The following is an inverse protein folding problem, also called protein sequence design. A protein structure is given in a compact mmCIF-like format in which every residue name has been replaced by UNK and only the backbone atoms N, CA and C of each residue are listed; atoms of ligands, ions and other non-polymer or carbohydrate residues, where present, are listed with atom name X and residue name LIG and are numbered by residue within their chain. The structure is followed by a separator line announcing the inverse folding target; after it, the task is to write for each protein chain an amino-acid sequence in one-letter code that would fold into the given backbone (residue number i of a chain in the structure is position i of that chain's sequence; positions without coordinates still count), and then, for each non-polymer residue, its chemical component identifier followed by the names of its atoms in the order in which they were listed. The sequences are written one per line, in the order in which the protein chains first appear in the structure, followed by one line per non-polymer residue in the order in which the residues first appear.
data_IF_340597715944
#
_entry.id   IF_340597715944
#
_cell.length_a   1.000
_cell.length_b   1.000
_cell.length_c   1.000
_cell.angle_alpha   90.00
_cell.angle_beta   90.00
_cell.angle_gamma   90.00
#
_symmetry.space_group_name_H-M   'P 1'
#
loop_
_entity.id
_entity.type
_entity.pdbx_description
1 polymer ?
#
# COMPACT_ATOMS: atom_id res chain seq x y z
N UNK A 1 -21.57 4.72 -2.08
CA UNK A 1 -20.75 4.40 -1.35
C UNK A 1 -20.45 4.99 -0.40
N UNK A 2 -19.98 6.37 -0.32
CA UNK A 2 -19.60 7.55 0.72
C UNK A 2 -20.47 8.07 1.33
N UNK A 3 -22.11 7.53 1.39
CA UNK A 3 -22.90 7.80 2.29
C UNK A 3 -22.63 6.91 3.88
N UNK A 4 -22.66 5.74 2.94
CA UNK A 4 -21.98 4.62 4.28
C UNK A 4 -21.11 4.93 4.84
N UNK A 5 -19.98 5.53 4.54
CA UNK A 5 -18.51 5.53 5.45
C UNK A 5 -18.90 6.66 6.08
N UNK A 6 -19.72 7.59 5.67
CA UNK A 6 -20.33 9.26 6.34
C UNK A 6 -21.39 8.58 7.81
N UNK A 7 -21.71 7.63 7.14
CA UNK A 7 -22.65 7.15 8.77
C UNK A 7 -21.86 6.40 9.81
N UNK A 8 -21.30 5.85 9.19
CA UNK A 8 -20.05 5.41 10.25
C UNK A 8 -19.45 6.31 10.95
N UNK A 9 -19.25 7.54 10.81
CA UNK A 9 -18.34 8.43 12.01
C UNK A 9 -19.42 9.01 12.83
N UNK A 10 -19.38 9.84 13.92
CA UNK A 10 -19.58 9.73 14.83
C UNK A 10 -20.25 11.50 15.07
N UNK A 11 -19.58 12.48 14.36
CA UNK A 11 -19.60 14.19 14.36
C UNK A 11 -19.54 14.73 12.92
N UNK A 12 -20.22 15.94 12.73
CA UNK A 12 -19.98 16.75 11.58
C UNK A 12 -18.28 16.92 11.76
N UNK A 13 -17.85 17.23 12.43
CA UNK A 13 -16.33 17.58 11.98
C UNK A 13 -15.97 16.25 11.27
N UNK A 14 -15.75 15.15 11.92
CA UNK A 14 -15.09 13.46 11.44
C UNK A 14 -15.46 13.56 10.28
N UNK A 15 -16.86 14.07 10.01
CA UNK A 15 -17.75 13.71 8.53
C UNK A 15 -16.91 14.76 7.82
N UNK A 16 -16.69 16.14 7.77
CA UNK A 16 -16.12 16.82 7.59
C UNK A 16 -14.92 16.72 6.77
N UNK A 17 -14.07 16.26 7.67
CA UNK A 17 -12.52 16.21 7.70
C UNK A 17 -12.25 14.87 6.87
N UNK A 18 -13.24 13.65 7.11
CA UNK A 18 -13.55 12.35 5.80
C UNK A 18 -13.63 13.09 4.68
N UNK A 19 -14.70 13.44 4.13
CA UNK A 19 -15.30 14.39 2.87
C UNK A 19 -14.13 14.55 2.16
N UNK A 20 -13.35 15.78 2.67
CA UNK A 20 -11.65 16.43 2.41
C UNK A 20 -10.75 15.50 1.71
N UNK A 21 -10.76 14.34 2.64
CA UNK A 21 -10.03 12.98 2.55
C UNK A 21 -10.11 12.54 1.34
N UNK A 22 -11.73 12.10 1.47
CA UNK A 22 -12.15 11.50 0.12
C UNK A 22 -11.89 11.97 -1.07
N UNK A 23 -12.53 13.25 -1.10
CA UNK A 23 -12.34 13.72 -2.41
C UNK A 23 -10.94 14.53 -3.08
N UNK A 24 -10.13 14.03 -2.03
CA UNK A 24 -8.97 15.18 -2.71
C UNK A 24 -8.45 13.33 -3.21
N UNK A 25 -8.60 12.14 -2.80
CA UNK A 25 -7.75 10.63 -2.51
C UNK A 25 -8.25 10.04 -3.49
N UNK A 26 -9.68 10.09 -3.64
CA UNK A 26 -10.45 8.73 -4.22
C UNK A 26 -9.42 8.32 -5.11
N UNK A 27 -9.85 9.31 -6.24
CA UNK A 27 -9.25 8.92 -7.90
C UNK A 27 -7.60 8.66 -7.99
N UNK A 28 -6.98 9.06 -6.82
CA UNK A 28 -5.55 8.84 -6.63
C UNK A 28 -5.40 7.40 -5.93
N UNK A 29 -6.26 6.88 -5.33
CA UNK A 29 -6.24 5.65 -4.65
C UNK A 29 -6.88 4.59 -5.94
N UNK A 30 -8.11 4.96 -6.50
CA UNK A 30 -8.34 4.11 -7.36
C UNK A 30 -7.04 3.63 -8.64
N UNK A 31 -6.32 4.85 -8.97
CA UNK A 31 -4.83 4.71 -9.89
C UNK A 31 -3.84 4.10 -9.08
N UNK A 32 -3.82 3.46 -8.17
CA UNK A 32 -2.93 2.88 -7.52
C UNK A 32 -3.44 1.52 -7.36
N UNK A 33 -4.69 1.40 -7.29
CA UNK A 33 -5.27 -0.09 -6.76
C UNK A 33 -5.14 -0.23 -8.20
N UNK A 34 -5.60 0.38 -9.45
CA UNK A 34 -5.75 -0.19 -10.71
C UNK A 34 -4.18 -0.66 -11.31
N UNK A 35 -2.92 0.09 -10.88
CA UNK A 35 -1.86 -0.14 -11.18
C UNK A 35 -1.35 -1.56 -10.69
N UNK A 36 -1.45 -2.15 -9.16
CA UNK A 36 -1.20 -3.02 -8.90
C UNK A 36 -2.32 -4.22 -9.52
N UNK A 37 -3.44 -3.73 -9.80
CA UNK A 37 -4.30 -5.04 -9.90
C UNK A 37 -4.78 -5.47 -11.37
N UNK A 38 -4.65 -4.30 -11.95
CA UNK A 38 -4.92 -4.23 -13.51
C UNK A 38 -6.09 -4.69 -13.97
N UNK A 39 -7.42 -4.52 -12.65
CA UNK A 39 -8.63 -5.16 -13.47
C UNK A 39 -9.54 -3.83 -12.25
N UNK A 40 -10.55 -3.42 -13.05
CA UNK A 40 -11.24 -1.89 -12.82
C UNK A 40 -11.99 -2.83 -11.23
N UNK A 41 -13.08 -3.76 -11.46
CA UNK A 41 -13.57 -4.00 -10.57
C UNK A 41 -12.62 -4.88 -8.93
N UNK A 42 -11.58 -5.33 -9.42
CA UNK A 42 -10.86 -5.25 -8.16
C UNK A 42 -10.09 -4.23 -7.48
N UNK A 43 -9.67 -3.13 -8.18
CA UNK A 43 -9.07 -1.70 -8.04
C UNK A 43 -10.93 -1.17 -6.98
N UNK A 44 -11.50 -1.40 -7.71
CA UNK A 44 -12.92 -0.69 -7.08
C UNK A 44 -13.18 -1.58 -5.59
N UNK A 45 -12.65 -2.65 -5.31
CA UNK A 45 -12.98 -3.52 -4.38
C UNK A 45 -11.79 -2.84 -3.07
N UNK A 46 -10.22 -2.84 -3.88
CA UNK A 46 -9.41 -2.85 -2.86
C UNK A 46 -9.65 -1.10 -2.59
N UNK A 47 -10.13 0.19 -3.17
CA UNK A 47 -10.39 1.14 -2.48
C UNK A 47 -11.56 0.87 -1.74
N UNK A 48 -12.51 0.41 -1.77
CA UNK A 48 -13.60 0.40 -0.96
C UNK A 48 -12.91 -0.53 0.38
N UNK A 49 -12.05 -1.42 0.87
CA UNK A 49 -11.05 -1.75 1.74
C UNK A 49 -10.71 -0.92 2.45
N UNK A 50 -10.33 0.20 1.44
CA UNK A 50 -9.25 1.43 1.74
C UNK A 50 -9.98 1.91 2.99
N UNK A 51 -10.75 2.55 1.98
CA UNK A 51 -11.76 3.50 3.06
C UNK A 51 -12.24 2.68 4.30
N UNK A 52 -12.93 1.99 4.47
CA UNK A 52 -13.25 1.13 5.46
C UNK A 52 -11.87 1.08 6.73
N UNK A 53 -11.09 0.31 5.91
CA UNK A 53 -10.06 0.55 7.15
C UNK A 53 -9.54 1.72 7.71
N UNK A 54 -9.60 2.89 6.94
CA UNK A 54 -9.42 3.94 7.19
C UNK A 54 -10.62 4.94 8.38
N UNK A 55 -11.79 4.24 7.97
CA UNK A 55 -12.76 4.88 9.07
C UNK A 55 -12.35 3.97 10.44
N UNK A 56 -12.23 2.40 10.46
CA UNK A 56 -12.35 1.51 11.55
C UNK A 56 -11.06 2.27 12.49
N UNK A 57 -9.86 2.91 12.12
CA UNK A 57 -9.09 3.62 12.21
C UNK A 57 -8.71 5.05 12.45
N UNK A 58 -10.44 5.75 12.30
CA UNK A 58 -10.22 7.43 12.41
C UNK A 58 -9.56 7.69 13.48
N UNK A 59 -9.67 7.45 14.69
CA UNK A 59 -9.16 8.30 15.67
C UNK A 59 -7.74 8.68 15.83
N UNK A 60 -7.06 7.69 15.11
CA UNK A 60 -5.13 7.91 14.55
C UNK A 60 -5.20 8.71 13.48
N UNK A 61 -6.25 8.27 12.65
CA UNK A 61 -5.78 9.43 11.26
C UNK A 61 -6.64 10.78 11.67
N UNK A 62 -7.69 10.99 11.88
CA UNK A 62 -7.96 11.84 12.33
C UNK A 62 -6.76 13.36 12.84
N UNK A 63 -5.91 12.56 13.67
CA UNK A 63 -5.03 13.06 14.35
C UNK A 63 -3.88 13.46 13.49
N UNK A 64 -3.28 13.08 12.62
CA UNK A 64 -2.25 13.25 12.01
C UNK A 64 -2.87 14.64 11.22
N UNK A 65 -1.63 15.26 10.43
CA UNK A 65 -1.26 16.37 9.38
C UNK A 65 -2.08 15.87 7.91
N UNK A 66 -2.08 16.30 7.47
CA UNK A 66 -2.72 16.24 6.01
C UNK A 66 -1.76 15.66 5.18
N UNK A 67 -0.92 15.89 4.94
CA UNK A 67 -0.03 15.46 4.26
C UNK A 67 -0.14 13.79 4.64
N UNK A 68 0.43 13.21 6.13
CA UNK A 68 0.78 12.48 6.24
C UNK A 68 -0.90 11.20 6.64
N UNK A 69 -2.08 12.02 6.94
CA UNK A 69 -3.00 11.50 6.06
C UNK A 69 -3.53 10.61 4.95
N UNK A 70 -3.03 11.52 4.07
CA UNK A 70 -3.05 11.02 2.53
C UNK A 70 -1.92 10.10 2.21
N UNK A 71 -0.88 10.40 2.65
CA UNK A 71 0.25 8.86 3.01
C UNK A 71 -0.30 7.62 3.38
N UNK A 72 -1.35 7.79 4.82
CA UNK A 72 -1.73 6.60 5.34
C UNK A 72 -2.82 5.89 4.23
N UNK A 73 -3.58 6.95 3.59
CA UNK A 73 -4.58 6.56 2.80
C UNK A 73 -4.19 5.23 1.83
N UNK A 74 -3.09 6.17 1.24
CA UNK A 74 -2.06 5.39 0.13
C UNK A 74 -1.63 4.49 0.05
N UNK A 75 -1.04 4.48 1.66
CA UNK A 75 -0.87 2.93 1.87
C UNK A 75 -0.95 1.59 2.32
N UNK A 76 -2.55 2.28 2.60
CA UNK A 76 -3.36 0.91 2.76
C UNK A 76 -4.50 0.95 1.90
N UNK A 77 -4.79 1.58 0.77
CA UNK A 77 -5.23 1.20 -0.69
C UNK A 77 -4.09 -0.04 -0.93
N UNK A 78 -2.80 0.23 -1.17
CA UNK A 78 -1.32 -0.20 -1.90
C UNK A 78 -1.81 -1.60 -0.91
N UNK A 79 -2.13 -1.80 0.29
CA UNK A 79 -2.06 -2.80 1.18
C UNK A 79 -2.91 -3.76 0.67
N UNK A 80 -4.13 -2.81 0.94
CA UNK A 80 -5.59 -3.92 0.27
C UNK A 80 -5.50 -4.63 -1.22
N UNK A 81 -5.43 -3.62 -1.97
CA UNK A 81 -4.76 -4.42 -3.53
C UNK A 81 -3.73 -5.59 -3.43
N UNK A 82 -2.78 -5.39 -2.75
CA UNK A 82 -1.68 -6.27 -2.32
C UNK A 82 -2.22 -7.67 -1.82
N UNK A 83 -3.16 -7.53 -0.70
CA UNK A 83 -3.68 -8.74 -0.11
C UNK A 83 -4.57 -9.24 -1.32
N UNK A 84 -5.38 -8.62 -2.25
CA UNK A 84 -6.36 -9.18 -3.07
C UNK A 84 -5.34 -9.77 -3.82
N UNK A 85 -4.61 -9.60 -4.53
CA UNK A 85 -2.92 -10.31 -5.34
C UNK A 85 -2.72 -11.21 -5.05
N UNK A 86 -2.45 -11.30 -3.61
CA UNK A 86 -2.27 -12.59 -3.16
C UNK A 86 -3.22 -13.57 -2.70
N UNK A 87 -4.51 -13.47 -2.81
CA UNK A 87 -4.69 -14.60 -2.56
C UNK A 87 -5.77 -15.01 -3.93
N UNK A 88 -5.58 -14.03 -4.98
CA UNK A 88 -5.84 -14.62 -6.22
C UNK A 88 -4.33 -15.55 -6.90
N UNK A 89 -3.43 -14.52 -6.53
CA UNK A 89 -2.18 -15.97 -6.83
C UNK A 89 -1.90 -17.10 -6.69
N UNK A 90 -2.57 -17.70 -4.91
CA UNK A 90 -2.06 -18.42 -4.44
C UNK A 90 -0.83 -18.84 -4.07
N UNK A 91 -0.38 -17.77 -3.15
CA UNK A 91 1.32 -17.60 -3.50
C UNK A 91 1.86 -19.15 -2.60
N UNK A 92 2.41 -19.72 -3.35
CA UNK A 92 3.03 -21.36 -2.78
C UNK A 92 4.20 -20.88 -2.52
N UNK A 93 4.22 -22.27 -1.06
CA UNK A 93 5.91 -21.74 -0.54
C UNK A 93 6.94 -21.78 -1.40
N UNK A 94 7.96 -21.32 -1.16
CA UNK A 94 9.14 -20.95 -1.55
C UNK A 94 10.04 -22.72 -1.96
N UNK A 95 10.34 -23.08 -3.08
CA UNK A 95 10.79 -23.64 -3.33
C UNK A 95 12.33 -24.01 -2.42
N UNK A 96 12.27 -25.88 -2.28
CA UNK A 96 13.71 -26.45 -1.19
C UNK A 96 14.59 -25.96 -1.84
N UNK A 97 14.52 -25.56 -3.14
CA UNK A 97 15.87 -25.43 -3.98
C UNK A 97 16.17 -23.96 -4.23
N UNK A 98 15.62 -23.19 -3.70
CA UNK A 98 16.08 -21.62 -3.38
C UNK A 98 16.82 -21.32 -2.57
N UNK A 99 18.25 -20.56 -2.90
CA UNK A 99 18.67 -20.37 -2.10
C UNK A 99 18.92 -19.00 -2.01
N UNK A 100 18.98 -17.97 -0.97
CA UNK A 100 18.95 -16.37 -0.94
C UNK A 100 20.76 -15.97 -1.31
N UNK A 101 20.82 -15.12 -2.07
CA UNK A 101 22.18 -14.70 -2.69
C UNK A 101 23.24 -14.27 -1.39
N UNK A 102 24.41 -14.62 -1.22
CA UNK A 102 25.19 -13.73 -0.27
C UNK A 102 25.18 -12.50 -0.35
N UNK A 103 25.06 -11.94 0.64
CA UNK A 103 25.54 -10.42 0.82
C UNK A 103 27.06 -10.29 0.51
N UNK A 104 27.28 -9.50 -0.46
CA UNK A 104 29.10 -8.47 -0.69
C UNK A 104 28.79 -7.27 0.06
N UNK A 105 30.15 -7.41 0.89
CA UNK A 105 30.26 -6.32 1.53
C UNK A 105 30.71 -5.01 0.80
N UNK A 106 30.83 -4.66 -0.15
CA UNK A 106 30.27 -3.36 -0.94
C UNK A 106 28.70 -2.90 -1.35
N UNK A 107 27.68 -3.87 -1.06
CA UNK A 107 26.53 -3.51 -1.19
C UNK A 107 26.09 -3.11 0.23
N UNK A 108 25.61 -2.39 0.14
CA UNK A 108 24.41 -1.36 1.23
C UNK A 108 23.16 -2.37 1.19
N UNK A 109 22.74 -2.04 2.38
CA UNK A 109 21.19 -2.82 2.51
C UNK A 109 19.84 -2.97 1.28
N UNK A 110 19.66 -1.59 0.75
CA UNK A 110 19.00 -1.80 -0.56
C UNK A 110 19.58 -2.74 -1.69
N UNK A 111 20.80 -2.22 -2.36
CA UNK A 111 21.15 -3.18 -2.79
C UNK A 111 20.91 -4.44 -2.71
N UNK A 112 21.26 -5.07 -1.39
CA UNK A 112 21.16 -6.43 -1.26
C UNK A 112 19.75 -6.77 -1.47
N UNK A 113 18.68 -5.87 -0.83
CA UNK A 113 17.28 -6.24 -0.78
C UNK A 113 16.52 -6.72 -2.40
N UNK A 114 17.44 -5.65 -3.38
CA UNK A 114 16.90 -5.81 -4.44
C UNK A 114 17.28 -6.95 -4.84
N UNK A 115 18.99 -7.39 -4.76
CA UNK A 115 19.59 -8.90 -5.63
C UNK A 115 18.64 -10.05 -4.70
N UNK A 116 18.49 -9.90 -3.91
CA UNK A 116 17.44 -10.80 -3.38
C UNK A 116 16.32 -11.40 -3.63
N UNK A 117 15.52 -10.13 -4.21
CA UNK A 117 13.71 -10.09 -4.55
C UNK A 117 14.59 -11.27 -5.95
N UNK A 118 15.10 -10.52 -6.68
CA UNK A 118 15.15 -10.91 -8.33
C UNK A 118 15.58 -12.07 -8.54
N UNK A 119 16.20 -12.72 -7.27
CA UNK A 119 16.21 -14.25 -7.29
C UNK A 119 15.34 -14.77 -6.97
N UNK A 120 13.85 -14.14 -7.47
CA UNK A 120 12.67 -15.16 -6.12
C UNK A 120 11.77 -15.20 -7.09
N UNK A 121 10.93 -16.36 -7.19
CA UNK A 121 9.95 -17.00 -8.12
C UNK A 121 9.35 -15.17 -8.73
N UNK A 122 8.60 -14.83 -9.91
CA UNK A 122 7.82 -14.20 -10.13
C UNK A 122 6.93 -13.76 -9.50
N UNK A 123 6.06 -14.24 -8.97
CA UNK A 123 5.25 -14.31 -7.74
C UNK A 123 5.15 -13.60 -6.53
N UNK A 124 6.64 -14.27 -6.12
CA UNK A 124 6.69 -13.44 -4.21
C UNK A 124 7.59 -11.91 -5.20
N UNK A 125 8.02 -12.09 -6.17
CA UNK A 125 9.08 -10.94 -6.69
C UNK A 125 7.92 -9.91 -6.86
N UNK A 126 7.42 -9.92 -7.43
CA UNK A 126 5.79 -8.87 -7.53
C UNK A 126 5.59 -8.32 -6.54
N UNK A 127 5.20 -8.93 -5.64
CA UNK A 127 4.69 -8.64 -4.19
C UNK A 127 5.81 -7.53 -3.29
N UNK A 128 6.84 -8.24 -3.54
CA UNK A 128 7.91 -7.95 -2.44
C UNK A 128 8.35 -6.74 -3.37
N UNK A 129 8.66 -6.10 -4.40
CA UNK A 129 8.94 -5.06 -5.43
C UNK A 129 8.08 -4.26 -5.09
N UNK A 130 6.60 -4.27 -5.07
CA UNK A 130 5.15 -3.53 -4.87
C UNK A 130 5.51 -2.82 -3.20
N UNK A 131 5.64 -3.88 -2.49
CA UNK A 131 5.50 -3.75 -0.71
C UNK A 131 6.73 -2.84 -0.62
N UNK A 132 7.95 -3.23 -0.43
CA UNK A 132 9.24 -2.76 0.20
C UNK A 132 10.37 -2.63 -0.79
N UNK A 133 10.31 -2.63 -2.33
CA UNK A 133 11.48 -1.75 -2.84
C UNK A 133 11.02 -0.51 -3.01
N UNK A 134 9.66 -0.16 -3.32
CA UNK A 134 9.41 1.28 -3.29
C UNK A 134 9.23 2.09 -2.06
N UNK A 135 9.00 1.32 -1.55
CA UNK A 135 8.95 2.01 0.44
C UNK A 135 10.22 2.50 0.85
N UNK A 136 11.03 1.45 0.51
CA UNK A 136 12.53 1.71 1.10
C UNK A 136 13.14 3.02 -0.05
N UNK A 137 13.00 3.00 -0.97
CA UNK A 137 13.27 3.95 -1.80
C UNK A 137 12.87 5.20 -1.54
N UNK A 138 11.45 5.33 -1.20
CA UNK A 138 10.73 6.19 -1.06
C UNK A 138 11.35 7.27 0.45
N UNK A 139 11.59 6.45 1.36
CA UNK A 139 12.61 6.30 2.40
C UNK A 139 14.17 7.83 2.27
N UNK A 140 14.73 6.63 1.57
CA UNK A 140 16.04 6.89 0.91
C UNK A 140 16.35 8.15 0.17
N UNK A 141 14.77 8.39 -0.59
CA UNK A 141 14.83 9.93 -1.67
C UNK A 141 14.30 10.74 -0.40
N UNK A 142 13.54 10.84 0.54
CA UNK A 142 13.32 11.78 1.60
C UNK A 142 14.35 12.18 2.46
N UNK A 143 14.94 11.44 2.90
CA UNK A 143 16.45 11.47 3.38
C UNK A 143 17.44 12.40 2.68
N UNK A 144 17.73 12.24 1.07
CA UNK A 144 18.58 12.78 0.44
C UNK A 144 18.07 14.29 0.42
N UNK A 145 16.56 14.40 0.26
CA UNK A 145 15.89 15.71 0.14
C UNK A 145 15.88 16.72 1.39
N UNK A 146 16.64 16.01 2.35
CA UNK A 146 16.46 17.31 3.77
C UNK A 146 17.93 17.84 3.81
#
# INVERSE_FOLDING_TARGET
MIAVYLAMLETDVDRDKFMKLYESYEKKLFAVALRILENNEKAEDAVQQAWLRIIQHWERVSCLEWDLAGGYAVTTVKNAAIDILRQEKRVEPLPATWDPPAREESQDEYQYLVSLIQTLPDTYRRILELKYVEEYSNREIAKRQK
#
